data_IF_235792590047
#
_entry.id   IF_235792590047
#
_cell.length_a   1.000
_cell.length_b   1.000
_cell.length_c   1.000
_cell.angle_alpha   90.00
_cell.angle_beta   90.00
_cell.angle_gamma   90.00
#
_symmetry.space_group_name_H-M   'P 1'
#
loop_
_entity.id
_entity.type
_entity.pdbx_description
1 polymer ?
#
# COMPACT_ATOMS: atom_id res chain seq x y z
N UNK A 1 17.11 -13.96 6.63
CA UNK A 1 16.46 -14.72 6.65
C UNK A 1 15.24 -15.07 5.95
N UNK A 2 14.78 -16.31 5.93
CA UNK A 2 13.54 -16.62 4.60
C UNK A 2 12.23 -17.58 5.83
N UNK A 3 11.49 -16.98 5.33
CA UNK A 3 10.08 -17.53 6.06
C UNK A 3 9.47 -18.25 4.63
N UNK A 4 8.89 -19.07 4.59
CA UNK A 4 8.31 -19.72 3.88
C UNK A 4 7.94 -20.90 3.92
N UNK A 5 6.78 -21.23 3.10
CA UNK A 5 5.52 -22.31 2.64
C UNK A 5 5.04 -22.63 3.61
N UNK A 6 4.23 -21.07 4.27
CA UNK A 6 3.76 -21.88 5.65
C UNK A 6 1.95 -21.47 5.40
N UNK A 7 1.51 -22.15 5.91
CA UNK A 7 -0.09 -21.63 5.94
C UNK A 7 -0.51 -21.19 7.40
N UNK A 8 -1.25 -20.13 7.46
CA UNK A 8 -1.66 -18.99 8.75
C UNK A 8 -3.11 -18.78 8.70
N UNK A 9 -3.74 -19.64 9.71
CA UNK A 9 -5.62 -19.45 9.46
C UNK A 9 -5.81 -19.10 11.12
N UNK A 10 -7.09 -18.51 10.98
CA UNK A 10 -7.64 -18.00 12.03
C UNK A 10 -6.96 -17.68 13.12
N UNK A 11 -6.16 -16.67 13.02
CA UNK A 11 -5.72 -15.35 13.74
C UNK A 11 -6.60 -14.62 14.43
N UNK A 12 -7.05 -14.66 15.53
CA UNK A 12 -8.16 -14.08 16.36
C UNK A 12 -7.80 -13.93 17.67
N UNK A 13 -7.43 -12.18 17.93
CA UNK A 13 -7.32 -11.89 19.04
C UNK A 13 -8.46 -11.67 19.67
N UNK A 14 -9.22 -12.10 20.79
CA UNK A 14 -10.30 -11.72 21.45
C UNK A 14 -10.03 -11.48 23.01
N UNK A 15 -9.12 -11.54 23.80
CA UNK A 15 -8.70 -10.19 24.69
C UNK A 15 -8.32 -8.97 24.83
N UNK A 16 -8.59 -8.83 23.56
CA UNK A 16 -7.94 -6.90 23.11
C UNK A 16 -6.68 -6.80 23.59
N UNK A 17 -5.43 -7.72 23.58
CA UNK A 17 -4.05 -7.33 24.36
C UNK A 17 -3.40 -6.79 23.12
N UNK A 18 -3.24 -5.02 23.14
CA UNK A 18 -2.47 -4.97 21.74
C UNK A 18 -1.51 -4.64 21.15
N UNK A 19 -1.33 -4.74 20.03
CA UNK A 19 -0.69 -5.34 18.70
C UNK A 19 -0.53 -6.89 18.12
N UNK A 20 -1.90 -7.64 19.47
CA UNK A 20 -1.52 -9.46 19.68
C UNK A 20 -2.60 -9.50 18.02
N UNK A 21 -2.28 -10.70 17.33
CA UNK A 21 -3.26 -11.29 16.17
C UNK A 21 -2.73 -10.90 15.07
N UNK A 22 -1.22 -10.75 14.88
CA UNK A 22 -0.04 -10.52 13.43
C UNK A 22 -0.44 -12.05 13.12
N UNK A 23 -0.35 -12.12 12.08
CA UNK A 23 0.19 -13.27 11.27
C UNK A 23 1.52 -13.83 11.49
N UNK A 24 2.13 -12.89 10.50
CA UNK A 24 4.12 -13.14 10.46
C UNK A 24 4.47 -11.23 10.71
N UNK A 25 5.02 -11.13 11.76
CA UNK A 25 5.52 -9.80 11.91
C UNK A 25 6.87 -10.00 11.78
N UNK A 26 8.13 -8.68 11.46
CA UNK A 26 9.49 -8.74 11.06
C UNK A 26 9.55 -7.04 11.33
N UNK A 27 10.66 -6.81 12.71
CA UNK A 27 10.42 -5.33 12.72
C UNK A 27 12.04 -5.07 13.25
N UNK A 28 12.20 -3.36 12.79
CA UNK A 28 13.57 -3.36 13.19
C UNK A 28 13.72 -2.79 14.71
N UNK A 29 14.01 -1.97 15.07
CA UNK A 29 13.92 -1.03 16.23
C UNK A 29 12.88 -0.38 16.63
N UNK A 30 13.13 1.19 15.95
CA UNK A 30 12.56 2.35 15.83
C UNK A 30 12.53 2.69 14.80
N UNK A 31 11.78 3.69 14.13
CA UNK A 31 11.81 4.30 13.30
C UNK A 31 12.90 5.50 13.02
N UNK A 32 13.38 5.83 11.45
CA UNK A 32 14.41 6.97 11.37
C UNK A 32 14.32 7.22 9.90
N UNK A 33 14.22 8.37 8.91
CA UNK A 33 14.21 8.65 7.94
C UNK A 33 15.21 9.05 6.92
N UNK A 34 16.47 8.66 7.15
CA UNK A 34 17.95 7.63 7.03
C UNK A 34 17.59 6.40 6.91
N UNK A 35 17.05 5.61 7.81
CA UNK A 35 16.79 4.17 7.60
C UNK A 35 18.44 3.77 8.24
N UNK A 36 18.95 4.24 9.05
CA UNK A 36 20.01 3.18 9.48
C UNK A 36 20.38 2.07 9.98
N UNK A 37 20.83 1.21 9.28
CA UNK A 37 21.44 -0.05 8.95
C UNK A 37 21.30 -0.68 10.26
N UNK A 38 21.70 -0.46 11.22
CA UNK A 38 21.39 -0.99 12.54
C UNK A 38 20.29 -1.08 13.37
N UNK A 39 19.46 -0.25 12.58
CA UNK A 39 17.85 0.07 13.44
C UNK A 39 17.13 -0.97 12.70
N UNK A 40 17.29 -1.22 11.22
CA UNK A 40 16.28 -1.63 10.56
C UNK A 40 16.39 -3.58 10.61
N UNK A 41 15.36 -3.85 10.08
CA UNK A 41 15.63 -5.37 10.43
C UNK A 41 15.34 -5.44 8.57
N UNK A 42 16.49 -6.37 8.31
CA UNK A 42 17.22 -6.12 6.68
C UNK A 42 16.95 -7.99 6.02
N UNK A 43 17.80 -7.96 4.40
CA UNK A 43 17.96 -8.63 4.31
C UNK A 43 17.16 -10.05 4.52
N UNK A 44 15.80 -9.90 3.79
CA UNK A 44 14.98 -11.18 4.16
C UNK A 44 13.50 -11.58 3.19
N UNK A 45 13.00 -12.38 2.87
CA UNK A 45 11.95 -12.57 2.36
C UNK A 45 10.87 -13.54 3.04
N UNK A 46 9.95 -13.40 2.54
CA UNK A 46 8.74 -13.54 2.93
C UNK A 46 7.70 -13.91 1.92
N UNK A 47 7.91 -15.76 1.82
CA UNK A 47 7.51 -16.30 0.16
C UNK A 47 6.59 -17.45 0.48
N UNK A 48 5.51 -17.52 -0.19
CA UNK A 48 4.65 -19.05 -0.58
C UNK A 48 4.23 -19.07 0.66
N UNK A 49 3.17 -17.91 0.92
CA UNK A 49 1.89 -18.23 2.24
C UNK A 49 1.16 -18.24 1.77
N UNK A 50 0.23 -19.50 2.37
CA UNK A 50 -1.31 -18.94 2.07
C UNK A 50 -1.70 -18.80 3.19
N UNK A 51 -2.61 -17.64 3.24
CA UNK A 51 -2.91 -16.96 4.48
C UNK A 51 -4.22 -16.81 4.81
N UNK A 52 -5.36 -17.28 6.05
CA UNK A 52 -7.07 -16.98 6.03
C UNK A 52 -7.39 -16.61 7.65
N UNK A 53 -8.07 -15.68 7.45
CA UNK A 53 -9.33 -15.70 8.42
C UNK A 53 -8.21 -14.99 9.53
N UNK A 54 -7.97 -13.97 9.54
CA UNK A 54 -7.29 -12.75 10.25
C UNK A 54 -7.42 -11.51 9.81
N UNK A 55 -6.57 -10.65 10.69
CA UNK A 55 -6.97 -9.18 10.41
C UNK A 55 -5.81 -8.97 10.24
N UNK A 56 -4.57 -9.35 9.90
CA UNK A 56 -3.15 -8.32 9.61
C UNK A 56 -2.52 -9.55 9.75
N UNK A 57 -1.66 -10.26 7.96
CA UNK A 57 -1.20 -11.30 7.73
C UNK A 57 0.52 -11.17 7.70
N UNK A 58 0.82 -10.06 6.87
CA UNK A 58 2.23 -9.94 6.91
C UNK A 58 2.28 -8.87 7.16
N UNK A 59 3.54 -8.12 8.25
CA UNK A 59 3.85 -6.77 9.25
C UNK A 59 4.54 -6.84 8.57
N UNK A 60 5.58 -5.73 8.07
CA UNK A 60 6.88 -5.16 8.56
C UNK A 60 7.26 -3.85 9.04
N UNK A 61 7.36 -3.15 9.78
CA UNK A 61 8.11 -2.16 10.13
C UNK A 61 10.12 -1.97 10.84
N UNK A 62 9.61 -0.51 10.08
CA UNK A 62 11.19 -0.05 10.18
C UNK A 62 12.08 -1.09 9.02
N UNK A 63 11.51 -2.23 7.98
CA UNK A 63 12.63 -2.70 7.07
C UNK A 63 13.11 -2.39 6.13
N UNK A 64 14.57 -2.64 5.79
CA UNK A 64 15.23 -2.79 4.39
C UNK A 64 15.34 -4.02 3.77
N UNK A 65 15.62 -3.87 2.23
CA UNK A 65 16.08 -4.60 1.47
C UNK A 65 15.48 -6.14 1.75
N UNK A 66 13.88 -6.30 1.49
CA UNK A 66 13.35 -7.01 1.70
C UNK A 66 12.24 -7.65 0.27
N UNK A 67 11.94 -9.07 0.46
CA UNK A 67 10.89 -9.41 -0.86
C UNK A 67 9.69 -9.74 -0.13
N UNK A 68 8.78 -9.62 0.09
CA UNK A 68 7.15 -10.30 -0.08
C UNK A 68 6.97 -11.31 -1.36
N UNK A 69 6.69 -12.29 -1.37
CA UNK A 69 6.05 -12.62 -2.91
C UNK A 69 5.58 -13.87 -2.42
N UNK A 70 4.68 -14.48 -3.50
CA UNK A 70 3.82 -15.85 -3.56
C UNK A 70 2.67 -16.14 -2.07
N UNK A 71 1.63 -14.74 -2.00
CA UNK A 71 1.01 -14.91 -1.53
C UNK A 71 -0.51 -14.90 -2.12
N UNK A 72 -1.28 -16.17 -1.19
CA UNK A 72 -2.36 -16.31 -1.34
C UNK A 72 -3.20 -16.22 -0.20
N UNK A 73 -4.21 -15.03 -0.09
CA UNK A 73 -4.88 -14.46 1.07
C UNK A 73 -6.58 -14.57 0.82
N UNK A 74 -7.15 -15.54 2.02
CA UNK A 74 -8.41 -14.92 1.99
C UNK A 74 -8.65 -14.14 3.45
N UNK A 75 -10.46 -13.37 3.71
CA UNK A 75 -10.62 -13.02 4.43
C UNK A 75 -9.69 -12.11 5.20
N UNK A 76 -9.21 -11.59 4.69
CA UNK A 76 -8.69 -11.00 6.20
C UNK A 76 -8.91 -9.40 5.84
N UNK A 77 -9.58 -9.51 7.48
CA UNK A 77 -10.90 -8.94 7.56
C UNK A 77 -10.64 -7.90 8.78
N UNK A 78 -11.43 -6.83 9.05
CA UNK A 78 -11.87 -5.98 10.59
C UNK A 78 -12.53 -6.87 11.41
N UNK A 79 -13.03 -7.95 10.97
CA UNK A 79 -13.88 -8.78 12.00
C UNK A 79 -13.17 -9.60 12.73
N UNK A 80 -11.84 -10.15 12.49
CA UNK A 80 -10.55 -10.34 13.42
C UNK A 80 -10.04 -9.88 14.02
N UNK A 81 -9.24 -10.30 15.37
CA UNK A 81 -8.79 -8.99 16.40
C UNK A 81 -8.47 -7.80 16.04
N UNK A 82 -10.37 -7.48 16.70
CA UNK A 82 -10.78 -5.99 16.20
C UNK A 82 -10.23 -5.26 17.41
N UNK A 83 -10.22 -5.67 18.60
CA UNK A 83 -10.00 -5.06 19.74
C UNK A 83 -8.55 -4.96 19.50
N UNK A 84 -7.66 -5.24 19.31
CA UNK A 84 -5.71 -5.22 19.26
C UNK A 84 -5.28 -4.13 18.88
N UNK A 85 -6.05 -3.11 18.10
CA UNK A 85 -5.27 -1.87 17.59
C UNK A 85 -4.65 -1.94 16.64
N UNK A 86 -4.52 -3.33 15.91
CA UNK A 86 -3.59 -3.14 14.66
C UNK A 86 -4.51 -2.72 13.24
N UNK A 87 -3.71 -2.50 12.22
CA UNK A 87 -4.41 -2.59 11.32
C UNK A 87 -4.72 -3.20 10.54
N UNK A 88 -5.93 -3.17 9.88
CA UNK A 88 -5.97 -4.63 8.95
C UNK A 88 -6.43 -5.09 7.52
N UNK A 89 -4.89 -5.20 7.11
CA UNK A 89 -4.32 -5.33 5.87
C UNK A 89 -3.69 -6.64 5.40
N UNK A 90 -3.66 -7.56 4.36
CA UNK A 90 -3.15 -8.68 4.01
C UNK A 90 -1.47 -8.49 4.44
N UNK A 91 -1.06 -7.14 4.09
CA UNK A 91 0.39 -7.00 3.70
C UNK A 91 0.36 -5.29 4.47
N UNK A 92 0.72 -4.94 5.58
CA UNK A 92 0.97 -3.54 6.51
C UNK A 92 2.63 -3.49 6.57
N UNK A 93 3.52 -2.27 5.91
CA UNK A 93 4.75 -2.12 6.10
C UNK A 93 4.48 -0.47 6.24
N UNK A 94 5.09 -0.29 7.60
CA UNK A 94 5.48 0.89 7.69
C UNK A 94 6.93 1.70 7.91
N UNK A 95 7.21 2.22 7.51
CA UNK A 95 8.76 3.50 7.61
C UNK A 95 9.87 2.85 6.90
N UNK A 96 9.38 1.85 5.62
CA UNK A 96 10.46 0.79 5.16
C UNK A 96 11.28 1.19 3.81
N UNK A 97 12.27 1.03 3.59
CA UNK A 97 13.21 0.94 2.58
C UNK A 97 13.35 -0.16 1.62
N UNK A 98 13.80 0.37 0.74
CA UNK A 98 14.19 -0.55 -0.16
C UNK A 98 13.67 -1.75 -0.48
N UNK A 99 12.36 -2.16 -0.71
CA UNK A 99 11.49 -3.70 -0.86
C UNK A 99 10.65 -3.65 -2.28
N UNK A 100 10.38 -5.14 -2.26
CA UNK A 100 9.53 -5.74 -3.24
C UNK A 100 8.69 -6.63 -2.69
N UNK A 101 7.34 -6.03 -3.35
CA UNK A 101 5.75 -7.19 -3.08
C UNK A 101 5.45 -7.52 -4.39
N UNK A 102 5.19 -8.65 -4.53
CA UNK A 102 5.03 -9.54 -5.97
C UNK A 102 4.19 -10.40 -5.87
N UNK A 103 3.15 -10.53 -6.95
CA UNK A 103 2.67 -11.94 -6.97
C UNK A 103 1.39 -12.24 -5.63
N UNK A 104 1.00 -11.51 -5.53
CA UNK A 104 -0.09 -11.75 -4.64
C UNK A 104 -1.84 -11.69 -4.60
N UNK A 105 -2.03 -12.88 -4.47
CA UNK A 105 -3.62 -12.89 -5.23
C UNK A 105 -4.37 -12.96 -3.53
N UNK A 106 -5.02 -12.17 -3.79
CA UNK A 106 -6.31 -11.46 -2.14
C UNK A 106 -7.81 -11.85 -3.19
N UNK A 107 -8.64 -12.42 -1.91
CA UNK A 107 -9.79 -12.52 -1.78
C UNK A 107 -10.57 -12.47 -0.56
N UNK A 108 -11.39 -11.10 -0.56
CA UNK A 108 -12.39 -10.84 0.22
C UNK A 108 -11.29 -10.65 1.86
N UNK A 109 -10.01 -9.31 0.96
CA UNK A 109 -9.18 -8.72 1.83
C UNK A 109 -9.60 -7.02 1.82
N UNK A 110 -8.70 -6.84 2.76
CA UNK A 110 -8.46 -5.33 3.56
C UNK A 110 -7.69 -4.51 2.71
N UNK A 111 -6.74 -5.62 1.74
CA UNK A 111 -5.74 -5.71 0.62
C UNK A 111 -4.30 -5.09 1.19
N UNK A 112 -3.77 -3.97 1.29
CA UNK A 112 -2.31 -3.57 1.47
C UNK A 112 -2.47 -2.42 2.07
N UNK A 113 -1.75 -1.76 2.90
CA UNK A 113 -1.19 -0.60 3.97
C UNK A 113 0.37 -0.46 4.11
N UNK A 114 0.40 0.50 2.98
CA UNK A 114 2.21 1.05 3.48
C UNK A 114 1.84 2.41 3.86
N UNK A 115 2.30 2.74 4.80
CA UNK A 115 2.45 3.78 5.40
C UNK A 115 3.54 4.23 6.28
N UNK A 116 3.30 4.96 6.91
CA UNK A 116 4.74 6.40 7.92
C UNK A 116 5.04 5.26 9.00
N UNK A 117 6.42 5.63 9.53
CA UNK A 117 7.03 5.15 10.81
C UNK A 117 6.18 6.37 11.80
N UNK A 118 5.53 5.94 12.98
CA UNK A 118 4.88 6.71 14.03
C UNK A 118 5.35 6.07 15.15
N UNK A 119 5.88 7.62 16.12
CA UNK A 119 6.13 7.01 17.37
C UNK A 119 5.11 8.16 18.09
N UNK A 120 4.20 8.24 19.08
CA UNK A 120 3.30 9.25 19.97
C UNK A 120 2.91 9.89 19.01
N UNK A 121 2.63 9.54 17.91
CA UNK A 121 1.60 10.38 16.91
C UNK A 121 2.94 11.23 15.90
N UNK A 122 3.96 11.44 15.99
CA UNK A 122 5.17 12.06 15.33
C UNK A 122 5.33 11.32 14.39
N UNK A 123 5.36 11.51 12.96
CA UNK A 123 5.08 10.98 11.41
C UNK A 123 7.00 11.00 11.15
N UNK A 124 8.16 10.11 11.72
CA UNK A 124 9.55 9.72 11.49
C UNK A 124 10.03 9.07 10.30
N UNK A 125 9.39 8.50 9.93
CA UNK A 125 9.56 8.01 8.65
C UNK A 125 8.53 7.79 7.20
N UNK A 126 8.81 7.70 6.02
CA UNK A 126 8.26 7.33 4.78
C UNK A 126 8.31 6.16 4.06
N UNK A 127 7.59 5.15 3.86
CA UNK A 127 8.20 4.25 2.50
C UNK A 127 8.79 5.00 1.08
N UNK A 128 9.77 4.11 0.90
CA UNK A 128 10.53 4.75 -0.31
C UNK A 128 11.25 3.40 -0.50
N UNK A 129 12.06 4.02 -2.03
CA UNK A 129 12.14 2.92 -3.07
C UNK A 129 11.68 1.44 -2.95
N UNK A 130 10.41 1.20 -3.55
CA UNK A 130 9.66 -0.12 -3.63
C UNK A 130 9.27 -0.29 -4.81
N UNK A 131 8.74 -1.51 -4.99
CA UNK A 131 8.03 -2.02 -6.74
C UNK A 131 6.84 -2.66 -6.24
N UNK A 132 5.70 -2.49 -6.43
CA UNK A 132 4.37 -3.68 -5.96
C UNK A 132 4.34 -4.16 -7.68
N UNK A 133 4.02 -5.66 -7.32
CA UNK A 133 3.94 -6.20 -8.81
C UNK A 133 3.11 -7.11 -8.87
N UNK A 134 2.24 -7.45 -10.10
CA UNK A 134 1.24 -8.72 -9.85
C UNK A 134 0.44 -8.88 -9.23
N UNK A 135 -0.19 -8.08 -8.76
CA UNK A 135 -1.39 -7.98 -7.66
C UNK A 135 -2.67 -8.19 -7.98
N UNK A 136 -3.48 -8.75 -7.58
CA UNK A 136 -4.51 -9.26 -7.48
C UNK A 136 -5.49 -9.37 -6.27
N UNK A 137 -6.61 -8.39 -6.59
CA UNK A 137 -7.66 -8.17 -5.06
C UNK A 137 -9.07 -8.40 -5.45
N UNK A 138 -10.05 -9.07 -5.05
CA UNK A 138 -11.06 -9.46 -5.66
C UNK A 138 -12.16 -9.63 -4.00
N UNK A 139 -12.99 -8.43 -4.13
CA UNK A 139 -13.84 -8.27 -2.97
C UNK A 139 -14.83 -8.27 -3.77
N UNK A 140 -15.47 -8.74 -4.93
CA UNK A 140 -16.74 -8.97 -5.19
C UNK A 140 -17.95 -9.78 -4.55
N UNK A 141 -17.43 -10.77 -3.45
CA UNK A 141 -18.33 -11.46 -2.55
C UNK A 141 -18.66 -10.83 -1.57
N UNK A 142 -18.05 -10.04 -1.45
CA UNK A 142 -18.33 -8.96 0.17
C UNK A 142 -19.66 -7.78 -0.04
N UNK A 143 -20.02 -7.80 0.97
CA UNK A 143 -21.49 -6.81 1.20
C UNK A 143 -20.68 -5.71 1.45
N UNK A 144 -19.94 -5.00 2.47
CA UNK A 144 -19.22 -4.01 2.93
C UNK A 144 -17.96 -3.92 2.42
N UNK A 145 -17.62 -2.23 2.53
CA UNK A 145 -16.05 -1.61 2.37
C UNK A 145 -15.17 -2.33 3.03
N UNK A 146 -14.28 -2.88 1.53
CA UNK A 146 -12.85 -3.15 2.61
C UNK A 146 -12.10 -2.01 1.59
N UNK A 147 -10.93 -1.59 2.20
CA UNK A 147 -9.80 -0.46 1.22
C UNK A 147 -9.41 -0.57 0.30
N UNK A 148 -8.65 -1.93 0.07
CA UNK A 148 -7.82 -2.19 -1.10
C UNK A 148 -6.36 -1.86 -0.74
N UNK A 149 -5.81 -0.86 -2.07
CA UNK A 149 -4.48 -0.89 -1.41
C UNK A 149 -4.21 1.04 -1.46
N UNK A 150 -3.64 1.13 -0.08
CA UNK A 150 -3.29 2.71 0.68
C UNK A 150 -1.65 2.83 0.97
N UNK A 151 -1.24 3.64 -0.21
CA UNK A 151 0.52 4.07 -0.25
C UNK A 151 0.75 5.26 0.18
N UNK A 152 1.41 5.48 1.11
CA UNK A 152 2.11 6.70 1.40
C UNK A 152 3.72 6.61 1.15
N UNK A 153 4.18 7.64 -0.12
CA UNK A 153 5.77 7.67 -0.23
C UNK A 153 6.11 8.70 -0.30
N UNK A 154 7.65 9.02 -0.59
CA UNK A 154 8.21 10.34 -0.36
C UNK A 154 9.99 9.95 -0.08
N UNK A 155 10.21 11.28 0.16
CA UNK A 155 11.69 11.71 0.08
C UNK A 155 12.30 12.24 -1.25
N UNK A 156 13.37 12.78 -1.18
CA UNK A 156 14.03 13.39 -2.31
C UNK A 156 14.82 13.01 -3.42
N UNK A 157 14.88 11.05 -2.67
CA UNK A 157 15.54 10.07 -3.99
C UNK A 157 14.88 9.36 -3.06
N UNK A 158 13.87 9.14 -4.36
CA UNK A 158 12.58 8.08 -4.06
C UNK A 158 12.21 7.67 -5.31
N UNK A 159 12.11 6.24 -5.76
CA UNK A 159 11.34 5.30 -6.77
C UNK A 159 10.27 4.71 -6.02
N UNK A 160 9.26 4.91 -6.56
CA UNK A 160 7.72 3.96 -6.52
C UNK A 160 7.54 3.51 -8.14
N UNK A 161 7.39 2.04 -7.83
CA UNK A 161 6.81 1.64 -9.11
C UNK A 161 5.17 0.69 -8.93
N UNK A 162 4.77 0.98 -9.24
CA UNK A 162 3.33 -0.13 -9.28
C UNK A 162 2.86 -0.64 -10.62
N UNK A 163 3.39 -2.07 -10.69
CA UNK A 163 2.53 -2.82 -11.99
C UNK A 163 2.00 -3.64 -12.50
N UNK A 164 0.90 -4.18 -12.74
CA UNK A 164 0.29 -4.90 -13.41
C UNK A 164 -1.07 -5.37 -12.03
N UNK A 165 -1.36 -4.24 -11.45
CA UNK A 165 -2.71 -4.34 -10.50
C UNK A 165 -4.00 -4.89 -11.20
N UNK A 166 -4.36 -5.51 -10.53
CA UNK A 166 -5.84 -5.75 -10.61
C UNK A 166 -6.96 -5.91 -9.13
N UNK A 167 -8.07 -4.88 -9.50
CA UNK A 167 -8.54 -5.01 -8.12
C UNK A 167 -9.86 -4.53 -8.24
N UNK A 168 -11.06 -5.62 -7.73
CA UNK A 168 -12.45 -5.58 -8.05
C UNK A 168 -13.19 -5.09 -6.64
N UNK A 169 -13.92 -4.18 -6.51
CA UNK A 169 -14.54 -3.30 -5.10
C UNK A 169 -13.80 -3.16 -4.17
N UNK A 170 -12.43 -2.28 -4.83
CA UNK A 170 -11.62 -2.08 -3.42
C UNK A 170 -10.71 -0.24 -4.35
N UNK A 171 -10.28 0.19 -3.51
CA UNK A 171 -9.72 1.56 -3.92
C UNK A 171 -8.02 1.44 -4.36
N UNK A 172 -7.94 1.83 -5.33
CA UNK A 172 -6.00 2.05 -5.11
C UNK A 172 -5.67 3.29 -4.87
N UNK A 173 -5.51 4.01 -3.53
CA UNK A 173 -5.26 5.56 -2.94
C UNK A 173 -3.47 5.68 -2.62
N UNK A 174 -2.82 6.07 -3.74
CA UNK A 174 -1.64 7.45 -3.44
C UNK A 174 -1.81 8.43 -2.67
N UNK A 175 -0.93 8.69 -1.47
CA UNK A 175 -0.54 9.74 -0.78
C UNK A 175 1.17 10.09 -0.83
N UNK A 176 0.68 11.65 -0.82
CA UNK A 176 2.58 11.96 -1.07
C UNK A 176 3.33 12.10 -2.09
N UNK A 177 4.26 12.60 -2.46
CA UNK A 177 5.37 12.28 -3.69
C UNK A 177 6.43 11.90 -3.47
N UNK A 178 6.81 10.33 -3.77
CA UNK A 178 8.06 10.32 -4.31
C UNK A 178 8.98 10.74 -5.15
N UNK A 179 10.08 10.53 -5.83
CA UNK A 179 10.83 11.47 -6.54
C UNK A 179 10.19 11.19 -7.82
N UNK A 180 10.10 9.97 -7.83
CA UNK A 180 9.95 9.04 -9.17
C UNK A 180 8.43 7.54 -9.21
N UNK A 181 7.45 8.36 -9.37
CA UNK A 181 6.16 7.53 -9.40
C UNK A 181 5.75 7.03 -11.02
N UNK A 182 5.85 5.44 -10.63
CA UNK A 182 4.91 4.93 -12.11
C UNK A 182 4.73 4.00 -11.76
N UNK A 183 2.69 4.27 -12.42
CA UNK A 183 2.19 3.16 -12.99
C UNK A 183 1.71 2.59 -13.87
N UNK A 184 2.35 1.28 -14.05
CA UNK A 184 1.75 0.55 -15.49
C UNK A 184 0.43 -0.59 -15.47
N UNK A 185 -0.18 -0.28 -16.74
CA UNK A 185 -1.21 -2.04 -16.19
C UNK A 185 -2.18 -2.13 -15.39
N UNK A 186 -2.80 -0.67 -14.85
CA UNK A 186 -3.37 -0.44 -13.70
C UNK A 186 -4.94 -1.35 -14.05
N UNK A 187 -5.60 -1.62 -13.56
CA UNK A 187 -6.94 -2.01 -13.47
C UNK A 187 -8.00 -2.16 -12.33
N UNK A 188 -8.55 -0.97 -11.85
CA UNK A 188 -9.07 -0.81 -10.32
C UNK A 188 -10.53 -0.85 -10.85
N UNK A 189 -11.76 -1.41 -10.09
CA UNK A 189 -13.03 -1.23 -10.14
C UNK A 189 -13.59 -1.00 -8.66
N UNK A 190 -14.04 -0.17 -8.48
CA UNK A 190 -15.39 0.46 -7.48
C UNK A 190 -16.73 0.83 -7.59
N UNK A 191 -17.36 0.33 -6.67
CA UNK A 191 -18.83 1.08 -6.69
C UNK A 191 -18.38 2.36 -6.45
N UNK A 192 -19.56 3.11 -6.97
CA UNK A 192 -20.05 4.23 -7.23
C UNK A 192 -20.40 5.03 -5.34
N UNK A 193 -21.34 4.00 -4.94
CA UNK A 193 -21.80 4.47 -3.67
C UNK A 193 -20.71 4.30 -2.50
N UNK A 194 -19.24 3.50 -2.81
CA UNK A 194 -18.37 3.56 -2.09
C UNK A 194 -16.96 4.83 -2.14
N UNK A 195 -17.16 5.16 -3.69
CA UNK A 195 -16.17 5.91 -3.59
C UNK A 195 -15.34 5.65 -4.92
N UNK A 196 -14.53 6.83 -4.72
CA UNK A 196 -13.41 6.26 -6.27
C UNK A 196 -12.73 5.12 -6.24
N UNK A 197 -12.67 4.49 -7.13
CA UNK A 197 -11.58 3.00 -7.71
C UNK A 197 -10.28 3.71 -7.58
N UNK A 198 -9.62 4.49 -8.29
CA UNK A 198 -8.56 5.13 -7.85
C UNK A 198 -8.48 6.64 -7.32
N UNK A 199 -7.21 6.94 -6.11
CA UNK A 199 -7.60 8.10 -5.62
C UNK A 199 -6.15 8.67 -5.64
N UNK A 200 -5.48 9.98 -5.82
CA UNK A 200 -3.82 10.36 -5.52
C UNK A 200 -4.04 11.71 -4.85
N UNK A 201 -3.56 11.52 -4.09
CA UNK A 201 -3.93 12.99 -2.91
C UNK A 201 -2.61 13.41 -3.05
N UNK A 202 -1.65 13.98 -3.74
CA UNK A 202 0.21 14.42 -3.86
C UNK A 202 -0.08 15.82 -3.35
N UNK A 203 -0.75 16.56 -2.60
CA UNK A 203 -0.90 18.35 -1.99
C UNK A 203 -1.49 18.01 -0.25
N UNK A 204 0.47 17.73 -0.27
CA UNK A 204 0.28 17.95 1.11
C UNK A 204 0.77 18.87 1.91
N UNK A 205 0.94 20.16 1.13
CA UNK A 205 1.66 21.22 1.46
C UNK A 205 1.19 21.79 2.85
N UNK A 206 -0.22 21.90 3.35
CA UNK A 206 -0.43 22.20 4.53
C UNK A 206 -0.90 20.92 5.63
N UNK A 207 0.01 19.86 5.10
CA UNK A 207 -0.49 18.63 6.09
C UNK A 207 1.35 18.07 6.79
N UNK A 208 1.29 18.40 8.00
CA UNK A 208 2.92 17.70 8.71
C UNK A 208 3.22 16.91 7.97
N UNK A 209 2.94 15.65 6.97
CA UNK A 209 3.31 14.69 6.24
C UNK A 209 4.14 15.20 4.96
N UNK A 210 3.57 16.41 4.71
CA UNK A 210 4.43 17.15 3.56
C UNK A 210 5.80 17.38 4.02
N UNK A 211 6.38 17.42 4.76
CA UNK A 211 7.72 17.33 5.27
C UNK A 211 8.40 16.65 4.35
N UNK A 212 7.46 15.41 3.77
CA UNK A 212 8.75 13.92 3.24
C UNK A 212 7.91 14.15 1.47
N UNK A 213 7.51 15.45 1.18
CA UNK A 213 7.33 14.98 -0.10
C UNK A 213 8.78 15.34 -1.19
N UNK A 214 9.18 15.06 -2.40
CA UNK A 214 9.74 15.15 -3.20
C UNK A 214 9.84 15.95 -3.62
N UNK A 215 10.66 17.43 -4.21
CA UNK A 215 10.26 18.87 -4.32
C UNK A 215 11.35 18.98 -5.84
N UNK A 216 12.37 18.32 -6.18
CA UNK A 216 13.07 18.53 -7.09
C UNK A 216 13.16 17.07 -8.61
N UNK A 217 13.43 16.98 -9.36
CA UNK A 217 13.09 16.45 -10.51
C UNK A 217 11.83 15.10 -10.34
N UNK A 218 10.97 15.96 -10.01
CA UNK A 218 9.70 14.81 -9.89
C UNK A 218 8.90 14.32 -10.87
N UNK A 219 8.99 12.79 -10.77
CA UNK A 219 8.33 11.99 -12.61
C UNK A 219 6.80 11.58 -12.12
N UNK A 220 6.11 11.78 -12.78
CA UNK A 220 4.53 11.16 -13.11
C UNK A 220 4.63 10.50 -14.22
N UNK A 221 4.40 8.93 -14.07
CA UNK A 221 4.65 8.31 -14.91
C UNK A 221 3.21 7.03 -14.90
N UNK A 222 2.13 7.48 -15.73
CA UNK A 222 0.77 6.29 -15.90
C UNK A 222 1.10 6.02 -17.53
N UNK A 223 0.85 4.80 -17.31
CA UNK A 223 0.45 4.19 -18.88
C UNK A 223 -0.41 3.07 -18.53
N UNK A 224 -1.55 2.57 -19.38
CA UNK A 224 -2.63 1.88 -19.02
C UNK A 224 -2.95 1.29 -17.74
N UNK A 225 -3.99 2.58 -17.13
CA UNK A 225 -4.51 2.95 -16.48
C UNK A 225 -5.61 3.42 -16.29
N UNK A 226 -6.49 2.24 -16.04
CA UNK A 226 -8.15 2.25 -16.21
C UNK A 226 -8.75 2.03 -15.11
N UNK A 227 -9.37 2.80 -14.15
CA UNK A 227 -9.89 3.15 -12.74
C UNK A 227 -11.76 3.51 -13.72
N UNK A 228 -12.30 2.42 -13.02
CA UNK A 228 -13.91 2.63 -12.66
C UNK A 228 -14.84 2.57 -12.22
N UNK A 229 -16.18 3.05 -12.20
CA UNK A 229 -17.49 2.21 -11.85
C UNK A 229 -17.77 0.96 -11.86
N UNK A 230 -18.76 0.01 -11.14
CA UNK A 230 -19.84 -0.93 -11.71
C UNK A 230 -20.46 -0.82 -13.37
N UNK A 231 -20.42 0.23 -13.72
CA UNK A 231 -20.75 0.88 -14.60
C UNK A 231 -19.95 0.80 -16.08
N UNK A 232 -18.74 0.89 -15.73
CA UNK A 232 -17.96 1.12 -16.65
C UNK A 232 -17.07 2.42 -16.60
N UNK A 233 -17.86 3.51 -16.31
CA UNK A 233 -17.35 5.21 -16.20
C UNK A 233 -16.25 5.42 -15.31
N UNK A 234 -15.34 6.02 -15.81
CA UNK A 234 -14.47 6.69 -14.72
C UNK A 234 -14.67 6.97 -13.69
N UNK A 235 -13.56 6.30 -12.64
CA UNK A 235 -13.80 6.47 -10.88
C UNK A 235 -12.42 6.81 -10.69
N UNK A 236 -12.44 8.29 -11.04
CA UNK A 236 -10.95 8.70 -10.57
C UNK A 236 -11.63 9.76 -9.40
N UNK A 237 -10.58 10.06 -8.15
CA UNK A 237 -10.34 11.31 -7.24
C UNK A 237 -8.81 11.94 -7.27
N UNK A 238 -8.59 12.89 -8.15
CA UNK A 238 -7.23 13.18 -8.22
C UNK A 238 -7.09 14.87 -7.80
N UNK A 239 -6.19 15.30 -6.57
CA UNK A 239 -6.15 16.32 -6.56
C UNK A 239 -5.28 17.45 -7.21
N UNK A 240 -3.69 17.17 -6.92
CA UNK A 240 -2.72 18.38 -7.27
C UNK A 240 -1.93 17.53 -8.35
N UNK A 241 -1.72 17.75 -9.36
CA UNK A 241 -0.70 16.86 -10.10
C UNK A 241 0.23 18.71 -10.47
N UNK A 242 1.59 18.42 -9.63
CA UNK A 242 2.37 19.64 -9.76
C UNK A 242 3.78 18.69 -9.88
N UNK A 243 4.10 17.44 -10.03
CA UNK A 243 5.01 17.22 -11.06
C UNK A 243 5.87 17.74 -12.02
N UNK A 244 7.47 17.61 -11.82
CA UNK A 244 8.13 18.55 -13.04
C UNK A 244 7.66 17.62 -14.20
N UNK A 245 7.79 16.90 -14.53
CA UNK A 245 7.85 16.11 -15.67
C UNK A 245 6.01 14.98 -15.20
N UNK A 246 5.21 14.80 -16.47
CA UNK A 246 4.78 14.30 -16.29
C UNK A 246 3.78 13.26 -17.43
N UNK A 247 4.25 12.27 -17.66
CA UNK A 247 3.78 11.34 -18.85
C UNK A 247 2.82 10.23 -18.78
N UNK A 248 2.02 10.39 -19.49
CA UNK A 248 0.57 10.32 -19.59
C UNK A 248 0.05 9.14 -21.28
N UNK A 249 -0.04 7.93 -20.61
CA UNK A 249 -0.44 7.46 -22.03
C UNK A 249 -1.73 6.22 -21.90
N UNK A 250 -3.01 5.81 -22.82
CA UNK A 250 -3.52 5.38 -21.82
C UNK A 250 -4.27 5.24 -20.75
N UNK A 251 -4.97 6.31 -20.42
CA UNK A 251 -5.74 6.03 -18.95
C UNK A 251 -7.16 6.59 -19.34
N UNK A 252 -8.15 6.27 -19.04
CA UNK A 252 -9.50 6.47 -19.34
C UNK A 252 -9.87 7.56 -18.49
N UNK A 253 -9.37 8.60 -17.77
CA UNK A 253 -9.79 9.42 -16.85
C UNK A 253 -8.86 10.70 -17.56
N UNK A 254 -8.99 11.74 -17.09
CA UNK A 254 -8.15 13.18 -16.80
C UNK A 254 -7.38 13.61 -16.02
N UNK A 255 -6.02 13.61 -15.69
CA UNK A 255 -5.54 14.85 -14.61
C UNK A 255 -5.93 16.11 -14.41
N UNK A 256 -5.93 16.63 -13.07
CA UNK A 256 -6.00 17.63 -13.01
C UNK A 256 -5.40 18.65 -13.57
N UNK A 257 -5.93 20.02 -14.35
CA UNK A 257 -4.66 21.26 -14.93
C UNK A 257 -3.98 21.94 -13.69
N UNK A 258 -2.61 22.00 -14.77
CA UNK A 258 -1.75 23.16 -13.22
C UNK A 258 -2.38 24.21 -13.26
N UNK A 259 -3.38 24.58 -12.23
CA UNK A 259 -3.27 25.66 -12.33
C UNK A 259 -1.71 26.54 -12.40
N UNK A 260 -1.99 28.07 -13.06
CA UNK A 260 -0.64 28.52 -13.34
C UNK A 260 -0.25 29.57 -11.84
#
# INVERSE_FOLDING_TARGET
>A
ILISDHVIERINCTNGNVNWGIGIGLAGSTYDNTYPDELAVKNFVVANITGSDCRQLVHVENGKHFIIRNITARNITPDYSKKAGIDNATVAIYGCDNFVIDNINMENSAGMLIGYGVIKGRYLSIPQNFKLNNIHLDNTKREYKLRGIQISSGNATSFVAITNVEMKRATLELHNQPQHLFLRNIRVMQQSATGPALKMHFDLRQDVRGKFMAKQDTLLSLANVHAVNESGQSSVDIDRVNHQVVNVEAVNFRLPGRER
#
